data_IF_245126640369
#
_entry.id   IF_245126640369
#
_cell.length_a   1.000
_cell.length_b   1.000
_cell.length_c   1.000
_cell.angle_alpha   90.00
_cell.angle_beta   90.00
_cell.angle_gamma   90.00
#
_symmetry.space_group_name_H-M   'P 1'
#
loop_
_entity.id
_entity.type
_entity.pdbx_description
1 polymer ?
#
# COMPACT_ATOMS: atom_id res chain seq x y z
N UNK A 1 10.96 9.63 25.28
CA UNK A 1 9.68 9.24 26.76
C UNK A 1 8.51 9.34 26.04
N UNK A 2 7.82 10.45 25.69
CA UNK A 2 6.35 10.36 25.47
C UNK A 2 5.92 9.46 24.55
N UNK A 3 6.35 9.31 23.23
CA UNK A 3 6.22 8.02 22.21
C UNK A 3 6.30 6.22 22.74
N UNK A 4 7.17 6.42 23.36
CA UNK A 4 7.02 4.71 24.53
C UNK A 4 5.90 5.09 25.30
N UNK A 5 5.84 6.06 25.56
CA UNK A 5 4.31 5.98 26.56
C UNK A 5 3.06 5.70 26.10
N UNK A 6 3.38 6.48 24.93
CA UNK A 6 1.94 5.91 24.10
C UNK A 6 1.62 5.08 23.03
N UNK A 7 3.31 3.98 23.07
CA UNK A 7 3.17 2.78 22.49
C UNK A 7 2.93 1.81 23.48
N UNK A 8 3.26 2.00 24.48
CA UNK A 8 3.02 1.34 25.83
C UNK A 8 1.56 0.81 26.52
N UNK A 9 0.90 2.02 26.45
CA UNK A 9 -0.43 2.54 26.91
C UNK A 9 -1.06 1.49 25.60
N UNK A 10 -0.95 1.96 24.21
CA UNK A 10 -1.94 0.63 23.47
C UNK A 10 -1.37 0.02 23.29
N UNK A 11 -0.65 -1.18 23.16
CA UNK A 11 0.51 -2.39 23.64
C UNK A 11 -1.07 -3.13 25.35
N UNK A 12 -0.78 -1.94 25.79
CA UNK A 12 -1.90 -2.94 26.85
C UNK A 12 -3.52 -2.64 27.01
N UNK A 13 -3.49 -1.90 25.62
CA UNK A 13 -5.24 -1.49 25.44
C UNK A 13 -5.72 -0.26 26.55
N UNK A 14 -4.59 0.56 27.05
CA UNK A 14 -4.62 1.44 27.65
C UNK A 14 -4.99 2.92 27.19
N UNK A 15 -6.71 3.57 26.85
CA UNK A 15 -7.01 4.29 25.99
C UNK A 15 -6.79 5.38 26.60
N UNK A 16 -6.87 5.72 28.10
CA UNK A 16 -7.12 6.56 29.15
C UNK A 16 -5.67 6.80 29.36
N UNK A 17 -4.57 6.00 29.45
CA UNK A 17 -2.88 6.82 29.33
C UNK A 17 -2.87 6.78 27.56
N UNK A 18 -3.04 6.12 26.66
CA UNK A 18 -2.96 6.46 25.75
C UNK A 18 -2.87 8.14 25.23
N UNK A 19 -4.33 8.34 25.17
CA UNK A 19 -4.97 9.93 25.26
C UNK A 19 -4.01 10.86 26.43
N UNK A 20 -3.78 10.75 27.21
CA UNK A 20 -3.10 11.46 28.21
C UNK A 20 -1.57 11.57 27.98
N UNK A 21 -0.82 10.81 27.02
CA UNK A 21 0.09 11.00 26.67
C UNK A 21 0.23 11.98 25.80
N UNK A 22 -1.02 11.61 24.54
CA UNK A 22 -1.21 12.28 23.60
C UNK A 22 -1.20 14.18 23.68
N UNK A 23 -2.25 13.87 24.43
CA UNK A 23 -2.59 15.44 25.27
C UNK A 23 -1.29 15.96 26.07
N UNK A 24 -0.58 15.51 26.61
CA UNK A 24 0.82 16.57 27.01
C UNK A 24 1.77 16.30 25.97
N UNK A 25 1.78 15.52 24.92
CA UNK A 25 1.99 16.15 23.76
C UNK A 25 1.57 17.40 23.45
N UNK A 26 0.76 17.39 22.62
CA UNK A 26 -0.15 18.73 22.22
C UNK A 26 -0.31 19.87 23.14
N UNK A 27 0.18 19.47 24.26
CA UNK A 27 0.19 20.67 25.05
C UNK A 27 1.53 21.81 25.28
N UNK A 28 2.48 20.93 24.74
CA UNK A 28 4.03 21.41 24.51
C UNK A 28 4.45 21.11 22.88
N UNK A 29 4.41 20.65 22.10
CA UNK A 29 4.51 20.72 20.96
C UNK A 29 3.20 21.35 19.94
N UNK A 30 3.71 21.39 19.21
CA UNK A 30 3.00 22.01 17.45
C UNK A 30 2.27 20.47 16.77
N UNK A 31 0.98 20.47 16.45
CA UNK A 31 0.12 19.38 15.99
C UNK A 31 1.23 18.46 14.97
N UNK A 32 1.81 18.89 14.23
CA UNK A 32 2.49 18.48 12.86
C UNK A 32 3.49 17.62 13.57
N UNK A 33 3.86 18.12 14.73
CA UNK A 33 5.29 17.38 15.03
C UNK A 33 4.72 16.43 16.08
N UNK A 34 3.21 16.19 16.92
CA UNK A 34 2.89 15.21 17.51
C UNK A 34 2.79 14.19 16.57
N UNK A 35 2.18 14.57 15.68
CA UNK A 35 1.72 13.62 14.30
C UNK A 35 2.58 12.88 13.65
N UNK A 36 3.85 13.64 13.93
CA UNK A 36 4.99 13.13 13.28
C UNK A 36 5.88 12.52 14.33
N UNK A 37 6.15 12.42 15.11
CA UNK A 37 7.35 11.75 16.40
C UNK A 37 6.27 11.01 17.05
N UNK A 38 5.11 11.54 17.10
CA UNK A 38 4.25 10.48 18.30
C UNK A 38 3.38 9.28 17.56
N UNK A 39 3.00 9.33 16.56
CA UNK A 39 1.77 8.83 16.37
C UNK A 39 2.38 7.97 14.71
N UNK A 40 2.66 8.80 13.67
CA UNK A 40 3.51 8.06 12.77
C UNK A 40 4.74 7.32 13.32
N UNK A 41 5.80 7.83 13.98
CA UNK A 41 6.41 6.97 14.24
C UNK A 41 5.91 5.60 15.49
N UNK A 42 5.43 6.01 16.11
CA UNK A 42 4.71 5.13 17.18
C UNK A 42 3.74 4.46 16.34
N UNK A 43 2.93 4.16 15.55
CA UNK A 43 2.66 3.25 14.76
C UNK A 43 3.45 2.67 13.52
N UNK A 44 4.49 3.12 13.28
CA UNK A 44 6.17 2.52 12.34
C UNK A 44 6.28 1.32 13.60
N UNK A 45 6.88 1.63 14.15
CA UNK A 45 6.72 0.70 15.78
C UNK A 45 6.31 -0.23 16.44
N UNK A 46 5.15 -0.11 16.23
CA UNK A 46 3.66 -0.69 16.39
C UNK A 46 4.08 -1.74 15.50
N UNK A 47 3.71 -1.44 14.04
CA UNK A 47 3.91 -2.30 12.42
C UNK A 47 5.51 -3.29 13.00
N UNK A 48 6.39 -2.54 12.83
CA UNK A 48 7.36 -3.68 13.66
C UNK A 48 7.77 -4.45 14.68
N UNK A 49 7.05 -4.47 15.23
CA UNK A 49 6.56 -5.09 16.61
C UNK A 49 5.62 -6.68 16.22
N UNK A 50 4.77 -6.11 15.21
CA UNK A 50 3.77 -6.98 14.66
C UNK A 50 3.99 -8.00 13.45
N UNK A 51 5.24 -7.56 13.10
CA UNK A 51 5.95 -8.01 12.03
C UNK A 51 6.97 -9.02 13.05
N UNK A 52 7.47 -8.46 13.68
CA UNK A 52 8.48 -9.69 14.88
C UNK A 52 7.63 -10.52 15.94
N UNK A 53 6.13 -10.67 15.14
CA UNK A 53 5.61 -11.73 16.31
C UNK A 53 5.57 -11.23 17.50
N UNK A 54 5.93 -10.08 18.10
CA UNK A 54 6.28 -9.32 19.24
C UNK A 54 4.50 -8.67 19.88
N UNK A 55 4.11 -8.04 18.87
CA UNK A 55 2.68 -6.91 18.77
C UNK A 55 1.47 -8.20 18.02
N UNK A 56 0.32 -8.07 18.81
CA UNK A 56 -0.77 -8.93 18.03
C UNK A 56 -1.83 -8.38 17.28
N UNK A 57 -2.63 -8.54 16.09
CA UNK A 57 -3.26 -7.74 15.59
C UNK A 57 -4.40 -6.94 16.26
N UNK A 58 -5.02 -7.21 17.43
CA UNK A 58 -5.60 -6.66 17.87
C UNK A 58 -5.23 -5.73 18.80
N UNK A 59 -3.63 -5.63 19.30
CA UNK A 59 -2.98 -4.57 19.46
C UNK A 59 -2.95 -3.29 18.30
N UNK A 60 -2.51 -3.60 17.14
CA UNK A 60 -2.22 -2.92 16.39
C UNK A 60 -3.17 -2.16 15.72
N UNK A 61 -4.65 -2.60 15.66
CA UNK A 61 -5.75 -2.26 15.48
C UNK A 61 -6.65 -1.54 16.87
N UNK A 62 -6.21 -1.89 17.68
CA UNK A 62 -6.19 -0.54 18.80
C UNK A 62 -5.64 0.63 18.96
N UNK A 63 -4.39 0.31 18.15
CA UNK A 63 -3.76 1.64 17.99
C UNK A 63 -3.99 2.33 17.03
N UNK A 64 -3.99 2.23 15.85
CA UNK A 64 -4.51 2.39 15.01
C UNK A 64 -5.97 2.97 14.46
N UNK A 65 -6.84 2.83 15.52
CA UNK A 65 -8.08 3.52 15.85
C UNK A 65 -7.94 4.23 16.58
N UNK A 66 -7.54 4.49 17.75
CA UNK A 66 -7.42 5.69 18.36
C UNK A 66 -6.26 6.82 17.84
N UNK A 67 -5.39 6.64 17.14
CA UNK A 67 -4.49 6.89 15.84
C UNK A 67 -5.40 8.16 14.83
N UNK A 68 -6.29 6.91 14.28
CA UNK A 68 -7.06 7.84 13.26
C UNK A 68 -7.94 8.98 14.07
N UNK A 69 -8.64 8.25 15.12
CA UNK A 69 -9.89 9.00 15.40
C UNK A 69 -9.11 10.76 16.21
N UNK A 70 -8.17 10.07 16.53
CA UNK A 70 -7.12 11.58 17.24
C UNK A 70 -6.75 12.41 15.94
N UNK A 71 -6.36 11.99 15.07
CA UNK A 71 -6.20 12.52 13.92
C UNK A 71 -7.68 13.29 12.74
N UNK A 72 -8.70 12.78 13.14
CA UNK A 72 -10.17 13.22 12.74
C UNK A 72 -10.58 14.50 13.36
N UNK A 73 -10.57 13.99 14.82
CA UNK A 73 -11.13 15.17 15.67
C UNK A 73 -10.17 16.55 14.93
N UNK A 74 -8.91 16.37 15.19
CA UNK A 74 -7.77 17.41 14.67
C UNK A 74 -8.28 18.24 13.32
N UNK A 75 -8.77 17.39 12.08
CA UNK A 75 -9.09 18.01 11.58
C UNK A 75 -10.31 18.45 11.12
N UNK A 76 -11.23 17.99 11.95
CA UNK A 76 -12.69 18.26 12.09
C UNK A 76 -12.55 19.37 12.75
N UNK A 77 -11.52 19.80 13.58
CA UNK A 77 -11.39 21.21 14.52
C UNK A 77 -10.69 22.16 13.57
N UNK A 78 -9.66 21.63 11.92
CA UNK A 78 -9.01 22.72 11.81
C UNK A 78 -9.90 23.61 11.22
N UNK A 79 -9.40 25.40 10.95
CA UNK A 79 -10.37 26.76 10.28
C UNK A 79 -10.96 26.05 8.92
N UNK A 80 -11.61 26.52 8.66
CA UNK A 80 -12.03 26.72 7.19
C UNK A 80 -10.79 27.01 5.90
N UNK A 81 -10.96 26.59 5.35
CA UNK A 81 -9.88 26.77 4.23
C UNK A 81 -9.36 28.33 3.82
N UNK A 82 -8.97 28.95 3.62
CA UNK A 82 -8.40 30.30 3.11
C UNK A 82 -7.50 30.17 2.00
N UNK A 83 -7.71 29.58 1.35
CA UNK A 83 -6.82 29.36 0.02
C UNK A 83 -8.18 28.64 -1.22
N UNK A 84 -8.19 29.17 -2.24
CA UNK A 84 -9.07 28.80 -3.17
C UNK A 84 -8.88 27.40 -3.75
N UNK A 85 -7.16 26.80 -3.75
CA UNK A 85 -7.01 25.43 -4.33
C UNK A 85 -7.58 24.20 -3.68
N UNK A 86 -7.97 23.42 -4.27
CA UNK A 86 -8.38 21.82 -3.76
C UNK A 86 -7.17 21.03 -3.95
N UNK A 87 -7.50 20.43 -3.17
CA UNK A 87 -6.21 19.00 -3.34
C UNK A 87 -7.42 18.28 -2.98
N UNK A 88 -7.27 16.98 -3.52
CA UNK A 88 -8.06 15.78 -3.70
C UNK A 88 -6.89 14.70 -3.33
N UNK A 89 -7.35 13.98 -2.49
CA UNK A 89 -6.74 12.84 -1.57
C UNK A 89 -7.35 11.39 -1.19
N UNK A 90 -6.83 10.49 -1.49
CA UNK A 90 -7.45 9.06 -1.48
C UNK A 90 -6.64 8.11 -1.74
N UNK A 91 -6.78 6.89 -1.40
CA UNK A 91 -6.58 5.60 -1.43
C UNK A 91 -6.65 4.72 -2.85
N UNK A 92 -5.89 4.42 -3.58
CA UNK A 92 -6.47 4.10 -5.05
C UNK A 92 -7.01 2.51 -4.32
N UNK A 93 -8.07 1.83 -5.70
CA UNK A 93 -8.23 0.47 -5.02
C UNK A 93 -7.49 -0.74 -4.15
N UNK A 94 -8.05 -1.18 -3.36
CA UNK A 94 -7.66 -2.22 -2.56
C UNK A 94 -6.83 -1.50 -1.87
N UNK A 95 -6.61 -0.22 -1.72
CA UNK A 95 -5.64 0.01 -0.39
C UNK A 95 -6.38 0.78 0.79
N UNK A 96 -6.10 0.24 2.30
CA UNK A 96 -7.24 0.47 2.84
C UNK A 96 -6.31 1.49 4.63
N UNK A 97 -4.99 1.77 4.43
CA UNK A 97 -4.54 2.38 5.34
C UNK A 97 -4.50 3.86 4.75
N UNK A 98 -5.23 4.78 5.83
CA UNK A 98 -5.47 5.40 5.84
C UNK A 98 -4.92 6.71 6.58
N UNK A 99 -4.25 6.08 7.44
CA UNK A 99 -3.28 6.92 8.37
C UNK A 99 -2.63 8.61 7.75
N UNK A 100 -1.58 7.90 6.83
CA UNK A 100 -0.92 8.76 6.32
C UNK A 100 -1.73 10.03 4.98
N UNK A 101 -2.53 9.40 4.66
CA UNK A 101 -3.37 10.31 3.82
C UNK A 101 -4.43 11.29 4.82
N UNK A 102 -4.82 10.51 5.94
CA UNK A 102 -5.36 11.53 6.67
C UNK A 102 -4.70 12.22 7.03
N UNK A 103 -3.47 12.36 8.01
CA UNK A 103 -2.39 12.86 8.36
C UNK A 103 -1.77 14.45 7.41
N UNK A 104 -1.83 13.83 6.01
CA UNK A 104 -1.39 14.78 5.00
C UNK A 104 -2.66 16.05 4.77
N UNK A 105 -3.90 15.32 4.87
CA UNK A 105 -4.99 16.24 4.73
C UNK A 105 -5.37 17.21 5.74
N UNK A 106 -4.90 16.98 7.23
CA UNK A 106 -4.77 17.18 8.40
C UNK A 106 -3.57 18.45 8.15
N UNK A 107 -2.54 18.46 7.69
CA UNK A 107 -1.18 19.07 7.59
C UNK A 107 -1.88 20.08 6.56
N UNK A 108 -2.39 20.01 5.59
CA UNK A 108 -2.83 20.89 4.27
C UNK A 108 -3.96 21.53 4.65
N UNK A 109 -5.03 21.21 5.34
CA UNK A 109 -6.37 22.10 5.72
C UNK A 109 -5.60 23.21 6.73
N UNK A 110 -4.63 22.82 7.85
CA UNK A 110 -3.98 23.81 8.52
C UNK A 110 -3.12 24.82 7.92
N UNK A 111 -2.55 24.87 6.33
CA UNK A 111 -2.18 25.71 5.73
C UNK A 111 -3.15 26.23 4.47
N UNK A 112 -4.35 26.17 4.93
CA UNK A 112 -5.46 27.07 4.43
C UNK A 112 -6.00 26.27 3.39
N UNK A 113 -5.33 25.31 2.48
CA UNK A 113 -5.86 24.66 1.52
C UNK A 113 -7.85 23.83 1.87
N UNK A 114 -7.95 23.96 0.76
CA UNK A 114 -9.51 23.27 0.68
C UNK A 114 -8.77 21.44 0.20
N UNK A 115 -9.49 20.71 1.09
CA UNK A 115 -8.80 19.52 0.99
C UNK A 115 -9.71 18.69 0.91
N UNK A 116 -10.33 17.68 -0.22
CA UNK A 116 -11.47 16.78 -0.15
C UNK A 116 -10.65 15.32 0.14
N UNK A 117 -11.31 14.74 0.95
CA UNK A 117 -10.64 13.13 1.42
C UNK A 117 -11.33 12.26 1.17
N UNK A 118 -11.15 11.27 0.14
CA UNK A 118 -12.21 10.21 -0.39
C UNK A 118 -12.12 9.02 0.22
N UNK A 119 -10.92 8.99 1.59
CA UNK A 119 -10.99 7.83 2.21
C UNK A 119 -9.88 6.29 1.73
N UNK A 120 -10.27 4.99 1.90
CA UNK A 120 -9.81 4.36 1.63
C UNK A 120 -10.20 3.61 0.27
N UNK A 121 -9.84 2.64 -0.38
CA UNK A 121 -10.02 1.95 -1.65
C UNK A 121 -11.07 2.46 -2.52
N UNK A 122 -10.92 3.70 -2.90
CA UNK A 122 -11.32 4.51 -3.72
C UNK A 122 -11.36 3.84 -5.05
N UNK A 123 -12.42 3.66 -5.81
CA UNK A 123 -12.60 2.81 -7.12
C UNK A 123 -12.34 4.30 -8.39
N UNK A 124 -11.63 2.90 -8.89
CA UNK A 124 -10.94 3.87 -10.45
C UNK A 124 -12.04 4.47 -11.22
N UNK A 125 -13.03 3.65 -11.52
CA UNK A 125 -14.29 3.83 -11.64
C UNK A 125 -14.86 5.26 -11.87
N UNK A 126 -14.87 5.98 -12.81
CA UNK A 126 -15.29 7.47 -12.48
C UNK A 126 -14.75 8.03 -12.30
N UNK A 127 -13.17 8.29 -11.62
CA UNK A 127 -12.33 9.00 -11.31
C UNK A 127 -11.87 10.46 -11.62
N UNK A 128 -12.01 10.32 -12.87
CA UNK A 128 -11.66 11.39 -13.45
C UNK A 128 -13.25 12.36 -13.60
N UNK A 129 -13.78 12.15 -13.64
CA UNK A 129 -15.30 12.50 -13.20
C UNK A 129 -15.74 13.36 -12.07
N UNK A 130 -15.03 12.73 -10.86
CA UNK A 130 -15.31 13.22 -9.91
C UNK A 130 -13.97 13.87 -9.61
N UNK A 131 -12.65 14.09 -9.79
CA UNK A 131 -11.82 14.98 -10.31
C UNK A 131 -12.74 16.79 -10.64
N UNK A 132 -13.28 16.11 -11.80
CA UNK A 132 -13.86 17.39 -12.56
C UNK A 132 -14.80 17.94 -11.73
N UNK A 133 -15.86 17.25 -10.91
CA UNK A 133 -17.04 17.51 -10.27
C UNK A 133 -16.38 18.60 -9.38
N UNK A 134 -15.16 17.91 -8.56
CA UNK A 134 -14.39 18.86 -7.17
C UNK A 134 -13.93 19.69 -8.08
N UNK A 135 -13.73 20.18 -9.17
CA UNK A 135 -12.72 21.04 -9.57
C UNK A 135 -11.18 21.04 -8.92
N UNK A 136 -11.06 19.88 -8.63
CA UNK A 136 -9.50 19.61 -8.31
C UNK A 136 -8.34 20.57 -8.54
N UNK A 137 -7.22 20.96 -7.92
CA UNK A 137 -6.17 21.78 -8.35
C UNK A 137 -5.19 20.59 -8.79
N UNK A 138 -5.13 19.72 -7.36
CA UNK A 138 -4.23 18.53 -7.67
C UNK A 138 -4.69 17.44 -7.12
N UNK A 139 -4.24 15.82 -7.36
CA UNK A 139 -4.62 14.80 -6.94
C UNK A 139 -3.64 13.90 -6.15
N UNK A 140 -3.91 13.34 -4.76
CA UNK A 140 -2.53 12.93 -4.25
C UNK A 140 -3.35 11.23 -4.09
N UNK A 141 -2.94 10.79 -4.33
CA UNK A 141 -3.13 9.16 -4.08
C UNK A 141 -1.82 8.08 -3.41
N UNK A 142 -2.34 7.33 -2.30
CA UNK A 142 -1.04 6.92 -1.48
C UNK A 142 -1.17 5.10 -1.25
N UNK A 143 -0.53 4.68 -1.95
CA UNK A 143 -0.12 3.19 -1.21
C UNK A 143 0.60 2.55 -0.54
N UNK A 144 0.47 1.69 0.09
CA UNK A 144 1.56 0.95 1.21
C UNK A 144 2.09 -0.13 0.59
N UNK A 145 1.51 -0.91 -0.27
CA UNK A 145 1.54 -2.41 -0.77
C UNK A 145 1.79 -2.07 -2.29
N UNK A 146 2.78 -3.28 -2.18
CA UNK A 146 2.91 -3.58 -4.04
C UNK A 146 1.59 -3.58 -5.14
N UNK A 147 1.01 -4.46 -4.65
CA UNK A 147 -0.81 -4.56 -5.24
C UNK A 147 -1.59 -2.86 -5.29
N UNK A 148 -1.61 -2.35 -4.44
CA UNK A 148 -1.95 -1.00 -4.56
C UNK A 148 -1.25 0.24 -5.24
N UNK A 149 -0.11 0.19 -4.86
CA UNK A 149 1.13 0.85 -6.09
C UNK A 149 0.46 0.98 -7.69
N UNK A 150 0.00 -0.99 -8.20
CA UNK A 150 -0.30 -1.57 -9.44
C UNK A 150 -1.74 -0.65 -9.57
N UNK A 151 -2.68 -0.78 -8.85
CA UNK A 151 -3.77 -0.40 -8.63
C UNK A 151 -3.63 1.54 -8.80
N UNK A 152 -3.25 2.01 -8.10
CA UNK A 152 -2.57 3.41 -7.96
C UNK A 152 -2.09 3.99 -9.34
N UNK A 153 -1.02 3.33 -10.22
CA UNK A 153 -0.82 3.43 -11.39
C UNK A 153 -1.83 3.62 -12.48
N UNK A 154 -2.69 2.49 -12.26
CA UNK A 154 -3.71 2.36 -13.05
C UNK A 154 -4.72 3.65 -12.94
N UNK A 155 -5.00 3.99 -12.13
CA UNK A 155 -5.87 5.12 -11.52
C UNK A 155 -5.11 6.81 -12.08
N UNK A 156 -3.67 6.76 -11.67
CA UNK A 156 -2.63 7.70 -12.51
C UNK A 156 -3.09 7.51 -13.82
N UNK A 157 -3.04 6.57 -14.56
CA UNK A 157 -3.01 6.77 -15.91
C UNK A 157 -4.77 7.16 -16.60
N UNK A 158 -5.57 6.98 -15.92
CA UNK A 158 -6.69 7.28 -16.12
C UNK A 158 -6.54 9.44 -16.15
N UNK A 159 -5.76 9.42 -15.21
CA UNK A 159 -6.09 10.79 -15.33
C UNK A 159 -4.86 12.34 -16.01
N UNK A 160 -4.27 10.88 -16.69
CA UNK A 160 -3.52 12.14 -17.75
C UNK A 160 -4.44 12.86 -18.42
N UNK A 161 -5.51 12.56 -18.83
CA UNK A 161 -6.30 13.53 -19.80
C UNK A 161 -6.77 14.74 -19.19
N UNK A 162 -6.62 15.12 -17.60
CA UNK A 162 -7.12 16.37 -16.95
C UNK A 162 -6.64 16.98 -16.83
N UNK A 163 -4.92 17.30 -17.34
CA UNK A 163 -4.20 18.44 -16.86
C UNK A 163 -3.75 19.05 -15.85
N UNK A 164 -4.15 18.15 -14.56
CA UNK A 164 -3.86 18.48 -13.26
C UNK A 164 -2.71 17.34 -12.65
N UNK A 165 -2.02 18.05 -12.10
CA UNK A 165 -0.91 17.91 -11.09
C UNK A 165 -1.69 16.04 -10.54
N UNK A 166 -1.00 14.95 -10.71
CA UNK A 166 -1.28 13.76 -10.33
C UNK A 166 -0.21 13.58 -9.38
N UNK A 167 -0.17 13.31 -7.89
CA UNK A 167 0.85 12.98 -7.07
C UNK A 167 0.65 11.91 -6.35
N UNK A 168 1.81 11.03 -5.79
CA UNK A 168 1.50 9.61 -4.89
C UNK A 168 2.69 10.28 -4.08
N UNK A 169 2.44 9.04 -3.25
CA UNK A 169 3.18 8.89 -2.24
C UNK A 169 2.61 7.31 -1.05
N UNK A 170 3.46 7.55 -0.25
CA UNK A 170 3.39 5.91 0.85
C UNK A 170 4.51 5.30 1.05
N UNK A 171 4.58 3.82 1.88
CA UNK A 171 5.90 3.52 2.27
C UNK A 171 6.35 2.47 0.96
N UNK A 172 5.59 2.14 0.20
CA UNK A 172 5.81 1.21 -0.78
C UNK A 172 7.20 1.77 -1.56
N UNK A 173 6.95 3.18 -2.36
CA UNK A 173 7.76 3.79 -2.88
C UNK A 173 9.21 4.04 -2.35
N UNK A 174 9.01 4.07 -0.88
CA UNK A 174 10.32 4.28 0.04
C UNK A 174 10.78 2.78 -0.16
N UNK A 175 10.54 1.68 0.18
CA UNK A 175 10.95 0.35 0.14
C UNK A 175 10.66 -0.36 -1.27
N UNK A 176 10.68 0.28 -1.95
CA UNK A 176 11.09 0.01 -3.67
C UNK A 176 11.10 0.99 -4.92
N UNK A 177 12.06 1.86 -4.92
CA UNK A 177 12.81 3.30 -5.61
C UNK A 177 12.34 2.65 -6.78
N UNK A 178 12.82 1.17 -7.62
CA UNK A 178 12.36 1.13 -9.00
C UNK A 178 10.64 1.52 -9.41
N UNK A 179 10.24 1.52 -8.48
CA UNK A 179 8.38 1.41 -8.73
C UNK A 179 7.91 2.72 -9.22
N UNK A 180 8.88 3.59 -8.58
CA UNK A 180 8.74 5.64 -9.35
C UNK A 180 8.87 6.21 -10.22
N UNK A 181 9.48 5.19 -11.06
CA UNK A 181 10.12 5.31 -12.58
C UNK A 181 8.40 4.69 -13.53
N UNK A 182 7.17 4.23 -12.80
CA UNK A 182 6.51 3.56 -13.44
C UNK A 182 5.13 4.11 -13.64
N UNK A 183 4.95 5.24 -12.39
CA UNK A 183 3.77 5.67 -11.80
C UNK A 183 4.37 7.05 -12.73
N UNK A 184 2.96 7.14 -13.59
CA UNK A 184 2.57 8.41 -13.97
C UNK A 184 2.37 9.47 -12.64
N UNK A 185 3.04 10.36 -12.54
CA UNK A 185 2.78 11.77 -11.89
C UNK A 185 4.04 11.97 -10.93
N UNK A 186 3.69 12.87 -9.92
CA UNK A 186 4.57 12.99 -9.05
C UNK A 186 4.98 12.74 -7.78
N UNK A 187 6.21 12.03 -7.79
CA UNK A 187 6.40 11.28 -6.11
C UNK A 187 6.92 12.71 -4.87
N UNK A 188 5.80 12.63 -4.43
CA UNK A 188 6.19 13.68 -3.09
C UNK A 188 7.26 13.65 -2.19
N UNK A 189 8.23 12.26 -2.00
CA UNK A 189 9.03 11.98 -1.15
C UNK A 189 8.91 11.04 -0.31
N UNK A 190 9.82 11.45 0.81
CA UNK A 190 10.37 9.80 1.39
C UNK A 190 9.41 10.69 2.99
N UNK A 191 9.05 11.54 3.04
CA UNK A 191 8.69 12.68 4.45
C UNK A 191 7.90 13.54 4.14
N UNK A 192 7.03 13.66 5.13
CA UNK A 192 5.90 14.59 5.35
C UNK A 192 5.94 15.92 4.63
N UNK A 193 6.86 16.38 5.52
CA UNK A 193 7.51 17.86 4.82
C UNK A 193 7.84 17.83 3.83
N UNK A 194 8.59 16.81 3.09
CA UNK A 194 8.92 17.03 1.54
C UNK A 194 7.90 16.75 0.69
N UNK A 195 7.03 16.47 1.19
CA UNK A 195 5.20 15.92 0.89
C UNK A 195 4.53 17.36 0.91
N UNK A 196 4.83 17.99 1.57
CA UNK A 196 3.77 19.24 1.98
C UNK A 196 4.82 20.39 0.68
N UNK A 197 6.03 20.24 0.63
CA UNK A 197 6.72 21.41 0.19
C UNK A 197 6.43 20.92 -1.64
N UNK A 198 6.65 19.64 -2.26
CA UNK A 198 6.36 19.42 -3.25
C UNK A 198 4.88 19.76 -3.58
N UNK A 199 3.54 19.29 -2.54
CA UNK A 199 2.44 19.72 -3.25
C UNK A 199 2.10 21.41 -3.30
N UNK A 200 3.51 21.98 -2.86
CA UNK A 200 2.65 23.40 -2.55
C UNK A 200 3.86 24.06 -3.96
N UNK A 201 4.91 23.35 -4.22
CA UNK A 201 5.52 23.74 -6.00
C UNK A 201 4.50 23.82 -6.65
N UNK A 202 3.85 22.76 -6.81
CA UNK A 202 2.74 21.73 -7.75
C UNK A 202 1.97 22.66 -8.00
N UNK A 203 1.45 23.78 -7.18
CA UNK A 203 -0.26 24.05 -6.58
C UNK A 203 0.46 25.16 -7.46
N UNK A 204 2.09 25.92 -7.69
CA UNK A 204 2.28 27.55 -7.77
C UNK A 204 3.00 27.10 -9.43
N UNK A 205 3.09 25.73 -10.11
CA UNK A 205 3.97 25.28 -10.89
C UNK A 205 3.66 24.18 -11.46
N UNK A 206 2.30 24.16 -12.97
CA UNK A 206 2.21 22.93 -13.24
C UNK A 206 3.34 22.37 -14.20
N UNK A 207 4.46 21.83 -13.76
CA UNK A 207 5.64 21.30 -13.82
C UNK A 207 5.44 19.98 -13.99
N UNK A 208 5.49 19.62 -15.28
CA UNK A 208 5.25 18.16 -16.40
C UNK A 208 6.07 17.02 -15.40
N UNK A 209 5.06 16.09 -15.12
CA UNK A 209 5.70 14.96 -14.42
C UNK A 209 6.80 14.05 -15.18
N UNK A 210 7.93 13.50 -14.81
CA UNK A 210 8.61 12.09 -15.61
C UNK A 210 8.09 11.63 -15.95
N UNK A 211 8.46 11.70 -17.73
CA UNK A 211 8.41 10.13 -18.41
C UNK A 211 8.11 8.98 -17.83
N UNK A 212 7.30 8.14 -18.32
CA UNK A 212 6.95 7.09 -17.32
C UNK A 212 7.53 5.31 -18.00
N UNK A 213 8.19 4.77 -17.64
CA UNK A 213 9.42 3.76 -18.08
C UNK A 213 7.71 2.67 -18.56
N UNK A 214 7.82 2.24 -19.99
CA UNK A 214 7.22 1.19 -20.12
C UNK A 214 8.07 -0.24 -20.18
N UNK A 215 7.09 -0.95 -19.43
CA UNK A 215 7.55 -2.61 -19.66
C UNK A 215 7.87 -3.05 -20.73
N UNK A 216 8.58 -3.93 -20.50
CA UNK A 216 8.99 -5.16 -21.99
C UNK A 216 7.88 -6.00 -22.56
N UNK A 217 7.73 -6.14 -23.70
CA UNK A 217 6.93 -6.91 -24.79
C UNK A 217 6.31 -7.80 -23.54
N UNK A 218 7.18 -8.96 -23.60
CA UNK A 218 7.83 -9.94 -22.66
C UNK A 218 6.23 -9.55 -21.32
N UNK A 219 6.65 -9.01 -20.33
CA UNK A 219 6.31 -8.48 -19.38
C UNK A 219 4.66 -7.51 -19.72
N UNK A 220 4.43 -7.68 -20.68
CA UNK A 220 3.27 -6.88 -20.87
C UNK A 220 2.31 -8.27 -21.65
N UNK A 221 3.29 -9.13 -22.53
CA UNK A 221 2.25 -9.91 -23.15
C UNK A 221 1.81 -11.22 -21.33
N UNK A 222 2.76 -11.56 -21.05
CA UNK A 222 3.00 -12.32 -19.63
C UNK A 222 1.43 -11.74 -18.62
N UNK A 223 1.49 -10.59 -18.13
CA UNK A 223 0.13 -9.97 -17.68
C UNK A 223 -1.00 -10.01 -18.29
N UNK A 224 -0.98 -9.71 -19.55
CA UNK A 224 -2.09 -9.87 -20.69
C UNK A 224 -2.89 -11.14 -20.19
N UNK A 225 -2.00 -12.31 -20.48
CA UNK A 225 -2.43 -13.64 -20.63
C UNK A 225 -2.54 -14.23 -19.20
N UNK A 226 -1.85 -14.16 -18.71
CA UNK A 226 -1.90 -13.86 -16.70
C UNK A 226 -3.27 -13.96 -16.39
N UNK A 227 -3.60 -12.56 -16.65
CA UNK A 227 -4.99 -12.41 -16.06
C UNK A 227 -6.45 -12.57 -16.90
N UNK A 228 -6.24 -13.08 -17.74
CA UNK A 228 -7.35 -13.61 -19.22
C UNK A 228 -7.44 -14.85 -19.03
N UNK A 229 -6.70 -15.36 -18.05
CA UNK A 229 -6.42 -17.12 -17.69
C UNK A 229 -6.38 -16.98 -16.23
N UNK A 230 -6.45 -16.21 -15.12
CA UNK A 230 -6.78 -16.06 -13.94
C UNK A 230 -7.56 -16.86 -12.80
N UNK A 231 -8.86 -16.96 -13.52
CA UNK A 231 -9.75 -18.08 -12.60
C UNK A 231 -9.50 -19.89 -12.82
N UNK A 232 -8.79 -19.71 -14.60
CA UNK A 232 -8.80 -20.89 -14.63
C UNK A 232 -7.33 -21.75 -13.80
N UNK A 233 -6.50 -20.93 -13.53
CA UNK A 233 -5.19 -21.04 -12.92
C UNK A 233 -5.53 -21.62 -11.21
N UNK A 234 -6.29 -20.47 -11.25
CA UNK A 234 -6.62 -20.31 -8.89
C UNK A 234 -7.54 -21.43 -9.18
N UNK A 235 -8.09 -22.06 -9.87
CA UNK A 235 -9.28 -23.01 -9.79
C UNK A 235 -8.09 -24.57 -10.17
N UNK A 236 -7.43 -24.68 -11.29
CA UNK A 236 -6.48 -25.67 -11.25
C UNK A 236 -5.56 -25.89 -9.71
N UNK A 237 -5.04 -24.69 -9.13
CA UNK A 237 -4.18 -24.41 -7.86
C UNK A 237 -5.52 -25.11 -7.00
N UNK A 238 -6.56 -24.92 -6.64
CA UNK A 238 -7.59 -25.55 -5.99
C UNK A 238 -7.66 -26.70 -6.21
N UNK A 239 -7.99 -27.28 -6.93
CA UNK A 239 -8.43 -28.92 -7.08
C UNK A 239 -6.75 -29.85 -6.94
N UNK A 240 -5.58 -29.28 -7.41
CA UNK A 240 -4.39 -29.59 -6.56
C UNK A 240 -3.73 -29.91 -5.46
N UNK A 241 -4.54 -28.91 -4.75
CA UNK A 241 -4.28 -28.83 -3.37
C UNK A 241 -5.13 -28.99 -2.28
N UNK A 242 -6.26 -29.02 -2.65
CA UNK A 242 -7.73 -29.74 -1.72
C UNK A 242 -7.37 -30.88 -1.02
N UNK A 243 -6.25 -31.66 -1.86
CA UNK A 243 -6.24 -32.79 -0.78
C UNK A 243 -5.18 -32.44 0.11
N UNK A 244 -4.39 -31.73 0.57
CA UNK A 244 -3.34 -31.65 1.42
C UNK A 244 -4.13 -30.64 2.70
N UNK A 245 -4.18 -30.51 4.35
CA UNK A 245 -4.45 -30.65 5.58
C UNK A 245 -4.85 -28.65 5.48
N UNK A 246 -4.74 -28.29 4.83
CA UNK A 246 -5.12 -26.93 4.64
C UNK A 246 -6.45 -26.66 4.82
N UNK A 247 -7.05 -25.60 5.24
CA UNK A 247 -8.59 -25.14 5.67
C UNK A 247 -8.55 -24.48 4.70
N UNK A 248 -9.62 -24.06 3.71
CA UNK A 248 -10.09 -23.87 2.02
C UNK A 248 -10.37 -22.36 2.38
N UNK A 249 -10.35 -21.75 3.21
CA UNK A 249 -10.47 -20.38 3.51
C UNK A 249 -9.32 -19.93 3.48
N UNK A 250 -8.13 -20.16 4.07
CA UNK A 250 -6.81 -19.96 4.29
C UNK A 250 -6.04 -20.29 2.55
N UNK A 251 -6.52 -21.34 2.20
CA UNK A 251 -5.80 -21.42 0.73
C UNK A 251 -6.16 -20.85 -0.14
N UNK A 252 -8.07 -20.21 -0.22
CA UNK A 252 -8.60 -19.54 -1.23
C UNK A 252 -7.60 -17.49 -0.50
N UNK A 253 -7.46 -17.76 0.20
CA UNK A 253 -7.14 -16.33 0.39
C UNK A 253 -5.32 -16.39 -0.38
N UNK A 254 -4.70 -17.20 0.44
CA UNK A 254 -3.12 -17.37 -0.37
C UNK A 254 -3.25 -17.97 -1.79
N UNK A 255 -4.17 -18.56 -2.18
CA UNK A 255 -4.12 -18.42 -3.92
C UNK A 255 -4.43 -16.73 -4.29
N UNK A 256 -5.40 -15.96 -4.04
CA UNK A 256 -5.82 -14.38 -3.97
C UNK A 256 -4.11 -13.81 -4.31
N UNK A 257 -3.80 -14.02 -2.91
CA UNK A 257 -2.76 -12.75 -2.18
C UNK A 257 -1.57 -13.16 -3.38
N UNK A 258 -1.62 -14.15 -3.48
CA UNK A 258 -0.01 -14.66 -4.67
C UNK A 258 -0.70 -14.11 -6.47
N UNK A 259 -2.15 -14.47 -6.19
CA UNK A 259 -2.17 -13.90 -7.92
C UNK A 259 -2.49 -12.06 -8.34
N UNK A 260 -2.62 -11.44 -6.69
CA UNK A 260 -2.57 -10.30 -7.08
C UNK A 260 -0.94 -9.58 -7.25
N UNK A 261 -0.33 -10.13 -6.35
CA UNK A 261 1.35 -9.55 -6.53
C UNK A 261 1.98 -10.02 -7.71
N UNK A 262 1.33 -11.56 -8.27
CA UNK A 262 2.03 -11.66 -9.58
C UNK A 262 1.46 -10.86 -10.59
N UNK A 263 -0.22 -10.66 -10.54
CA UNK A 263 -0.12 -9.05 -11.70
C UNK A 263 0.57 -7.80 -11.13
N UNK A 264 1.21 -7.61 -9.72
CA UNK A 264 1.15 -6.00 -9.69
C UNK A 264 2.78 -6.36 -10.05
N UNK A 265 3.65 -6.98 -9.91
CA UNK A 265 5.08 -7.62 -10.31
C UNK A 265 5.05 -7.24 -12.16
N UNK A 266 4.37 -7.92 -12.71
CA UNK A 266 4.05 -8.02 -14.01
C UNK A 266 3.64 -6.73 -14.57
N UNK A 267 3.12 -6.03 -13.85
CA UNK A 267 2.69 -4.96 -14.18
C UNK A 267 3.78 -3.87 -13.96
N UNK A 268 4.75 -3.67 -12.88
CA UNK A 268 6.09 -3.24 -13.01
C UNK A 268 7.37 -3.68 -13.75
N UNK A 269 7.20 -4.64 -14.43
CA UNK A 269 7.83 -5.77 -15.00
C UNK A 269 9.10 -6.22 -14.68
N UNK A 270 9.48 -6.66 -13.11
CA UNK A 270 9.83 -6.94 -12.42
C UNK A 270 9.12 -8.11 -11.28
N UNK A 271 9.95 -9.47 -11.85
CA UNK A 271 8.98 -10.62 -10.57
C UNK A 271 9.66 -10.51 -9.40
N UNK A 272 11.08 -10.01 -9.08
CA UNK A 272 11.35 -10.21 -7.84
C UNK A 272 10.57 -9.27 -7.26
N UNK A 273 10.07 -8.42 -7.39
CA UNK A 273 8.76 -7.56 -6.56
C UNK A 273 7.74 -8.91 -5.96
N UNK A 274 8.19 -10.09 -6.23
CA UNK A 274 7.29 -11.42 -5.83
C UNK A 274 7.85 -11.58 -4.75
N UNK A 275 9.29 -12.04 -4.99
CA UNK A 275 10.10 -12.45 -4.06
C UNK A 275 10.06 -12.16 -2.65
N UNK A 276 10.25 -10.84 -2.32
CA UNK A 276 9.99 -9.80 -0.77
C UNK A 276 8.87 -10.39 0.00
N UNK A 277 7.96 -10.36 -0.62
CA UNK A 277 6.40 -10.87 -0.01
C UNK A 277 6.39 -12.31 0.44
N UNK A 278 7.30 -12.95 -0.57
CA UNK A 278 6.69 -14.77 -0.23
C UNK A 278 8.08 -14.91 0.72
N UNK A 279 9.15 -14.22 0.65
CA UNK A 279 10.12 -14.12 2.10
C UNK A 279 9.40 -13.67 3.33
N UNK A 280 8.66 -12.62 3.16
CA UNK A 280 7.87 -12.45 4.38
C UNK A 280 6.92 -13.68 4.67
N UNK A 281 6.17 -14.12 3.45
CA UNK A 281 5.57 -14.92 3.83
C UNK A 281 5.38 -16.31 4.76
N UNK A 282 7.38 -16.15 4.24
CA UNK A 282 7.98 -17.83 4.79
C UNK A 282 7.97 -17.44 6.96
N UNK A 283 8.17 -16.06 6.68
CA UNK A 283 8.67 -15.80 8.08
C UNK A 283 7.41 -15.65 8.91
N UNK A 284 6.58 -15.46 8.76
CA UNK A 284 5.39 -15.48 8.94
C UNK A 284 4.54 -17.20 9.28
N UNK A 285 4.50 -17.78 8.50
CA UNK A 285 4.18 -19.22 8.59
C UNK A 285 5.23 -19.99 9.93
N UNK A 286 6.60 -19.61 9.48
CA UNK A 286 7.52 -20.19 10.41
C UNK A 286 6.70 -19.87 12.31
N UNK A 287 6.52 -18.51 12.27
CA UNK A 287 6.54 -18.00 13.34
C UNK A 287 4.51 -18.71 14.13
N UNK A 288 4.24 -18.94 13.05
CA UNK A 288 3.11 -19.80 13.14
C UNK A 288 2.96 -21.56 12.76
N UNK A 289 4.58 -22.29 13.40
CA UNK A 289 4.44 -23.35 13.09
C UNK A 289 4.05 -23.98 12.29
N UNK A 290 4.18 -23.32 11.07
CA UNK A 290 3.83 -23.95 9.98
C UNK A 290 4.58 -25.48 9.01
N UNK A 291 4.17 -25.94 8.36
CA UNK A 291 5.26 -27.28 8.07
C UNK A 291 6.05 -25.98 6.66
N UNK A 292 7.44 -25.68 6.54
CA UNK A 292 7.82 -25.23 5.15
C UNK A 292 7.32 -26.05 3.57
N UNK A 293 6.87 -27.16 3.59
CA UNK A 293 6.64 -27.83 2.81
C UNK A 293 5.63 -28.06 2.28
N UNK A 294 4.46 -26.81 2.75
CA UNK A 294 3.21 -26.72 2.65
C UNK A 294 3.31 -25.57 1.63
N UNK A 295 4.59 -24.78 1.92
CA UNK A 295 4.53 -23.53 0.79
C UNK A 295 5.41 -23.91 -0.45
N UNK A 296 6.00 -24.68 0.24
CA UNK A 296 6.93 -25.71 -1.23
C UNK A 296 6.11 -26.20 -2.29
N UNK A 297 4.91 -26.99 -1.74
CA UNK A 297 3.90 -27.92 -2.37
C UNK A 297 3.28 -26.45 -3.00
N UNK A 298 2.86 -25.05 -2.35
CA UNK A 298 1.93 -24.39 -2.99
C UNK A 298 2.58 -23.67 -3.54
N UNK A 299 3.55 -23.43 -3.88
CA UNK A 299 4.37 -23.07 -5.29
C UNK A 299 4.63 -23.76 -6.04
N UNK A 300 4.59 -25.57 -6.11
CA UNK A 300 4.64 -26.02 -7.00
C UNK A 300 3.43 -26.34 -7.64
N UNK A 301 2.58 -26.00 -7.11
CA UNK A 301 1.58 -26.31 -7.68
C UNK A 301 0.78 -24.76 -8.50
N UNK A 302 1.21 -23.66 -8.04
CA UNK A 302 1.25 -22.71 -8.92
C UNK A 302 2.06 -22.54 -9.88
N UNK A 303 3.10 -23.23 -9.95
CA UNK A 303 4.12 -23.48 -11.28
C UNK A 303 3.27 -24.29 -12.10
N UNK A 304 2.16 -25.84 -11.80
CA UNK A 304 2.35 -26.47 -12.88
C UNK A 304 0.80 -25.58 -13.55
N UNK A 305 -0.09 -25.21 -12.36
CA UNK A 305 -1.21 -24.37 -12.78
C UNK A 305 -1.04 -22.96 -13.99
N UNK A 306 0.02 -22.47 -13.78
CA UNK A 306 0.43 -21.68 -14.76
C UNK A 306 1.30 -22.57 -16.16
N UNK A 307 1.94 -22.94 -16.28
CA UNK A 307 2.23 -23.89 -17.31
C UNK A 307 1.59 -24.51 -18.50
N UNK A 308 0.09 -25.06 -17.19
CA UNK A 308 -1.23 -25.41 -18.14
C UNK A 308 -1.73 -24.38 -18.86
N UNK A 309 -1.66 -23.66 -18.65
CA UNK A 309 -3.32 -22.28 -18.93
C UNK A 309 -2.49 -21.44 -19.91
N UNK A 310 -0.88 -20.94 -19.89
CA UNK A 310 -0.42 -19.91 -20.51
C UNK A 310 1.04 -20.21 -20.85
N UNK A 311 1.27 -22.03 -21.62
CA UNK A 311 2.53 -21.92 -21.51
C UNK A 311 3.00 -21.11 -22.71
N UNK A 312 4.15 -20.82 -22.54
CA UNK A 312 4.71 -19.39 -23.37
C UNK A 312 4.83 -17.93 -23.22
N UNK A 313 3.37 -17.99 -22.70
CA UNK A 313 3.33 -15.88 -22.39
C UNK A 313 3.41 -15.98 -21.18
N UNK A 314 3.60 -17.37 -20.22
CA UNK A 314 3.77 -17.04 -18.78
C UNK A 314 5.53 -17.04 -18.24
N UNK A 315 6.31 -16.90 -19.20
CA UNK A 315 8.04 -17.34 -19.00
C UNK A 315 8.53 -16.32 -18.04
N UNK A 316 8.07 -14.82 -17.70
CA UNK A 316 8.17 -14.36 -16.96
C UNK A 316 8.22 -15.00 -15.11
N UNK A 317 6.75 -15.32 -15.05
CA UNK A 317 6.29 -16.04 -13.96
C UNK A 317 7.12 -17.52 -13.78
N UNK A 318 6.87 -18.26 -15.06
CA UNK A 318 7.57 -19.60 -14.84
C UNK A 318 9.32 -19.67 -13.83
N UNK A 319 9.52 -18.67 -14.81
CA UNK A 319 11.52 -18.57 -14.64
C UNK A 319 11.49 -17.88 -13.22
N UNK A 320 10.67 -17.06 -12.48
CA UNK A 320 10.46 -16.95 -11.39
C UNK A 320 10.10 -18.15 -10.51
N UNK A 321 9.18 -18.55 -10.71
CA UNK A 321 8.74 -19.54 -9.98
C UNK A 321 9.89 -20.98 -9.77
N UNK A 322 10.71 -21.17 -10.92
CA UNK A 322 11.93 -22.07 -11.01
C UNK A 322 12.95 -22.02 -9.86
N UNK A 323 12.87 -20.47 -9.71
CA UNK A 323 14.00 -20.14 -9.42
C UNK A 323 13.76 -19.91 -7.25
N UNK A 324 12.47 -19.58 -7.46
CA UNK A 324 12.30 -19.83 -5.72
C UNK A 324 12.16 -21.54 -5.27
N UNK A 325 11.61 -22.68 -6.19
CA UNK A 325 11.69 -23.90 -5.81
C UNK A 325 13.27 -24.73 -5.49
N UNK A 326 14.18 -23.58 -6.78
CA UNK A 326 15.44 -24.43 -6.57
C UNK A 326 16.31 -23.74 -5.61
N UNK A 327 15.82 -22.53 -4.41
CA UNK A 327 16.40 -22.73 -3.64
C UNK A 327 15.94 -23.55 -2.42
N UNK A 328 14.77 -23.69 -2.55
CA UNK A 328 14.29 -24.83 -1.23
C UNK A 328 14.51 -26.16 -1.10
N UNK A 329 14.89 -26.60 -2.58
CA UNK A 329 15.90 -27.97 -2.12
C UNK A 329 17.46 -27.88 -1.92
N UNK A 330 17.93 -26.78 -1.58
CA UNK A 330 19.15 -26.73 -1.08
C UNK A 330 19.83 -26.49 0.30
N UNK A 331 18.53 -25.97 0.97
CA UNK A 331 18.41 -25.84 2.51
C UNK A 331 18.35 -26.90 3.28
#
# INVERSE_FOLDING_TARGET
MIRAQWITACMNYSESNAEQALNKAFSIFPVESVCMEVLQKGMSEIGGLWYENRATVQQEHFASGLAMRRLDALLSASPTPTRPQTVLIGCPPGEWHTFTPLMLSLFLRRRGLNVIYLGANVPAERFEETVAKIRANLVILVAQSLTSAATLQTTAFSLLGLNIPVCYGGRIFIMRESLKDYIPGHYLGNAVDTSIEMVEKLLKSKDKAKETKVVTQEYAAALHAFTARRANIENTIREMIQPLSVDPEHLNTGIHFLGDIITAALQFGDMEHVTDEVEWLKVLLQSHQRPAQELADFMNGYFHAVDKHINGSGTPIKAWLRRQTKKETQK
#
